data_IF_015991574923
#
_entry.id   IF_015991574923
#
_cell.length_a   1.000
_cell.length_b   1.000
_cell.length_c   1.000
_cell.angle_alpha   90.00
_cell.angle_beta   90.00
_cell.angle_gamma   90.00
#
_symmetry.space_group_name_H-M   'P 1'
#
loop_
_entity.id
_entity.type
_entity.pdbx_description
1 polymer ?
#
# COMPACT_ATOMS: atom_id res chain seq x y z
N UNK A 1 -26.91 -29.45 5.16
CA UNK A 1 -26.21 -28.19 4.31
C UNK A 1 -25.83 -27.25 5.20
N UNK A 2 -24.17 -27.78 5.20
CA UNK A 2 -23.17 -27.15 5.94
C UNK A 2 -22.30 -25.80 4.46
N UNK A 3 -22.36 -24.69 5.01
CA UNK A 3 -21.35 -23.50 4.56
C UNK A 3 -21.92 -22.48 4.22
N UNK A 4 -21.75 -21.72 4.76
CA UNK A 4 -22.49 -20.20 4.37
C UNK A 4 -21.70 -19.20 4.96
N UNK A 5 -21.11 -19.47 6.16
CA UNK A 5 -20.34 -18.17 7.03
C UNK A 5 -19.34 -18.48 7.93
N UNK A 6 -17.91 -18.64 7.01
CA UNK A 6 -16.61 -19.20 7.20
C UNK A 6 -16.23 -17.97 5.96
N UNK A 7 -16.32 -16.60 6.23
CA UNK A 7 -15.71 -15.48 5.83
C UNK A 7 -15.82 -14.88 6.65
N UNK A 8 -14.53 -13.78 6.18
CA UNK A 8 -14.30 -12.40 7.33
C UNK A 8 -13.09 -12.23 8.56
N UNK A 9 -12.19 -12.95 8.42
CA UNK A 9 -10.82 -12.89 9.13
C UNK A 9 -9.55 -12.28 8.06
N UNK A 10 -10.24 -12.20 7.24
CA UNK A 10 -9.14 -12.04 6.20
C UNK A 10 -9.20 -10.41 5.79
N UNK A 11 -7.97 -9.90 5.64
CA UNK A 11 -7.62 -8.75 5.22
C UNK A 11 -7.90 -8.74 4.04
N UNK A 12 -9.00 -7.59 3.25
CA UNK A 12 -9.98 -7.53 1.75
C UNK A 12 -8.34 -7.43 0.84
N UNK A 13 -7.44 -6.46 1.31
CA UNK A 13 -6.21 -5.89 0.83
C UNK A 13 -5.17 -7.00 0.38
N UNK A 14 -4.87 -7.80 1.49
CA UNK A 14 -3.68 -8.75 1.03
C UNK A 14 -4.35 -10.14 0.90
N UNK A 15 -5.44 -10.72 1.67
CA UNK A 15 -5.86 -11.77 1.53
C UNK A 15 -5.25 -12.86 2.36
N UNK A 16 -4.59 -12.09 3.69
CA UNK A 16 -4.14 -13.07 4.82
C UNK A 16 -5.03 -12.77 6.28
N UNK A 17 -5.04 -14.07 7.02
CA UNK A 17 -5.52 -13.79 8.19
C UNK A 17 -5.24 -13.02 9.41
N UNK A 18 -5.80 -12.23 9.79
CA UNK A 18 -5.25 -11.14 10.65
C UNK A 18 -6.17 -11.45 11.59
N UNK A 19 -5.15 -11.93 12.96
CA UNK A 19 -5.75 -12.08 14.45
C UNK A 19 -6.01 -11.10 15.26
N UNK A 20 -7.39 -10.52 15.47
CA UNK A 20 -8.08 -9.27 15.93
C UNK A 20 -7.22 -9.33 17.48
N UNK A 21 -7.39 -10.12 17.72
CA UNK A 21 -7.52 -10.05 19.49
C UNK A 21 -6.16 -10.92 19.21
N UNK A 22 -4.47 -10.59 18.76
CA UNK A 22 -3.26 -11.07 19.69
C UNK A 22 -3.36 -10.98 21.10
N UNK A 23 -3.24 -11.55 21.90
CA UNK A 23 -3.32 -11.79 23.44
C UNK A 23 -1.35 -11.29 23.20
N UNK A 24 -0.70 -11.13 22.64
CA UNK A 24 0.49 -10.55 22.59
C UNK A 24 0.86 -9.15 22.86
N UNK A 25 -0.17 -8.52 22.43
CA UNK A 25 -0.57 -6.94 21.93
C UNK A 25 -1.92 -6.81 23.10
N UNK A 26 -1.41 -6.25 24.24
CA UNK A 26 -2.16 -5.08 25.04
C UNK A 26 -2.79 -4.12 24.68
N UNK A 27 -4.18 -3.79 25.27
CA UNK A 27 -5.08 -2.66 24.51
C UNK A 27 -4.66 -1.55 24.17
N UNK A 28 -3.40 -0.86 25.68
CA UNK A 28 -3.36 0.01 25.32
C UNK A 28 -1.87 0.25 24.68
N UNK A 29 -1.23 -0.93 24.39
CA UNK A 29 -0.26 -0.72 23.16
C UNK A 29 -1.27 -0.58 21.67
N UNK A 30 -2.01 -1.51 21.35
CA UNK A 30 -2.86 -1.42 20.38
C UNK A 30 -3.09 -0.17 20.57
N UNK A 31 -3.30 0.77 21.17
CA UNK A 31 -4.14 1.98 20.85
C UNK A 31 -3.42 3.09 20.53
N UNK A 32 -1.79 2.81 20.94
CA UNK A 32 -0.98 3.76 20.76
C UNK A 32 0.00 3.20 19.35
N UNK A 33 -0.17 2.15 18.77
CA UNK A 33 0.28 2.04 17.48
C UNK A 33 -0.67 2.37 16.80
N UNK A 34 -2.28 1.99 16.76
CA UNK A 34 -2.88 2.95 16.08
C UNK A 34 -3.07 4.34 15.87
N UNK A 35 -2.41 5.10 17.08
CA UNK A 35 -2.13 6.27 17.07
C UNK A 35 -0.91 6.98 16.16
N UNK A 36 -0.24 6.15 16.13
CA UNK A 36 1.15 6.03 15.18
C UNK A 36 1.00 6.20 13.84
N UNK A 37 -0.01 5.05 13.66
CA UNK A 37 -0.82 4.86 12.10
C UNK A 37 -1.38 5.81 11.25
N UNK A 38 -2.48 6.37 12.65
CA UNK A 38 -3.10 8.01 11.91
C UNK A 38 -2.07 9.26 11.64
N UNK A 39 -1.06 9.24 12.60
CA UNK A 39 0.10 10.46 12.05
C UNK A 39 0.94 9.85 11.11
N UNK A 40 0.87 8.56 10.02
CA UNK A 40 1.25 8.41 9.05
C UNK A 40 3.16 7.93 9.15
N UNK A 41 2.87 7.45 10.60
CA UNK A 41 4.66 6.82 10.86
C UNK A 41 4.33 5.03 11.35
N UNK A 42 4.48 4.66 9.79
CA UNK A 42 3.99 3.34 10.15
C UNK A 42 5.71 2.42 10.40
N UNK A 43 6.45 3.12 9.99
CA UNK A 43 7.99 2.07 10.33
C UNK A 43 7.94 2.63 12.00
N UNK A 44 7.48 3.61 12.49
CA UNK A 44 7.92 3.73 14.20
C UNK A 44 6.74 3.05 14.80
N UNK A 45 6.01 2.95 14.08
CA UNK A 45 4.89 1.73 14.57
C UNK A 45 5.43 0.65 15.06
N UNK A 46 5.83 0.29 13.38
CA UNK A 46 6.61 -1.75 13.85
C UNK A 46 7.50 -1.61 14.90
N UNK A 47 8.38 -0.63 14.88
CA UNK A 47 9.54 -0.37 15.94
C UNK A 47 9.06 -0.81 17.16
N UNK A 48 7.98 0.27 17.65
CA UNK A 48 7.41 0.25 18.74
C UNK A 48 6.59 -0.87 19.41
N UNK A 49 6.02 -1.30 18.66
CA UNK A 49 5.16 -2.53 18.48
C UNK A 49 6.04 -3.64 18.75
N UNK A 50 7.18 -3.93 18.61
CA UNK A 50 8.48 -4.98 18.53
C UNK A 50 9.20 -4.70 19.66
N UNK A 51 9.28 -3.48 19.98
CA UNK A 51 10.15 -3.35 21.35
C UNK A 51 9.00 -3.38 22.83
N UNK A 52 7.80 -3.15 22.40
CA UNK A 52 6.73 -3.38 23.49
C UNK A 52 6.19 -4.93 23.75
N UNK A 53 6.47 -5.74 23.23
CA UNK A 53 5.81 -6.97 23.01
C UNK A 53 6.61 -8.39 22.73
N UNK A 54 7.94 -7.85 21.78
CA UNK A 54 8.91 -8.85 21.98
C UNK A 54 8.69 -9.56 20.77
N UNK A 55 7.72 -9.29 19.77
CA UNK A 55 7.36 -10.17 18.71
C UNK A 55 8.19 -10.02 17.52
N UNK A 56 8.38 -11.01 16.64
CA UNK A 56 9.34 -11.19 15.46
C UNK A 56 8.88 -9.59 14.86
N UNK A 57 9.94 -9.34 13.97
CA UNK A 57 10.18 -8.37 13.53
C UNK A 57 8.59 -8.17 12.34
N UNK A 58 8.54 -9.74 11.35
CA UNK A 58 7.78 -9.93 10.71
C UNK A 58 6.26 -9.77 11.16
N UNK A 59 5.86 -10.43 12.91
CA UNK A 59 4.53 -10.02 13.12
C UNK A 59 4.16 -8.86 13.72
N UNK A 60 4.87 -8.00 13.92
CA UNK A 60 5.01 -6.79 14.43
C UNK A 60 4.58 -5.78 12.73
N UNK A 61 5.10 -6.35 12.05
CA UNK A 61 4.94 -5.51 10.88
C UNK A 61 3.47 -5.96 10.56
N UNK A 62 3.24 -6.90 10.47
CA UNK A 62 1.98 -8.03 10.44
C UNK A 62 0.73 -6.93 10.78
N UNK A 63 0.94 -7.26 11.91
CA UNK A 63 0.03 -6.47 13.37
C UNK A 63 0.04 -4.99 12.93
N UNK A 64 1.31 -4.17 12.68
CA UNK A 64 1.14 -3.10 12.71
C UNK A 64 0.49 -2.22 11.25
N UNK A 65 0.15 -3.14 10.11
CA UNK A 65 -0.24 -2.81 9.03
C UNK A 65 -1.28 -3.51 8.70
N UNK A 66 -2.26 -3.66 9.95
CA UNK A 66 -3.76 -4.36 9.95
C UNK A 66 -3.86 -3.40 11.07
N UNK A 67 -3.46 -3.14 11.95
CA UNK A 67 -4.24 -2.45 13.30
C UNK A 67 -4.60 -3.32 14.27
N UNK A 68 -4.36 -4.40 14.35
CA UNK A 68 -5.03 -5.32 14.78
C UNK A 68 -6.72 -5.90 14.31
N UNK A 69 -6.86 -5.39 13.32
CA UNK A 69 -8.34 -5.93 12.54
C UNK A 69 -8.35 -6.23 11.08
N UNK A 70 -9.09 -7.06 10.40
CA UNK A 70 -8.83 -6.88 8.96
C UNK A 70 -9.18 -5.73 8.15
N UNK A 71 -8.20 -5.46 7.79
CA UNK A 71 -8.54 -3.92 7.15
C UNK A 71 -9.91 -4.54 5.90
N UNK A 72 -10.91 -3.76 6.39
CA UNK A 72 -11.68 -4.45 5.27
C UNK A 72 -12.47 -2.94 4.28
N UNK A 73 -11.20 -1.60 4.42
CA UNK A 73 -11.25 -0.56 3.44
C UNK A 73 -10.76 -1.44 2.26
N UNK A 74 -11.72 -1.95 1.00
CA UNK A 74 -11.56 -1.92 0.01
C UNK A 74 -10.67 -0.48 -0.01
N UNK A 75 -9.70 -0.06 -0.43
CA UNK A 75 -9.73 1.50 -1.22
C UNK A 75 -10.49 1.43 -2.58
N UNK A 76 -11.81 2.37 -2.31
CA UNK A 76 -12.72 2.78 -3.24
C UNK A 76 -11.85 3.16 -4.33
N UNK A 77 -11.04 3.11 -5.37
CA UNK A 77 -9.84 3.29 -6.29
C UNK A 77 -10.93 3.95 -7.31
N UNK A 78 -10.58 4.85 -7.49
CA UNK A 78 -10.45 5.98 -9.11
C UNK A 78 -10.95 4.94 -10.36
N UNK A 79 -12.05 5.58 -11.22
CA UNK A 79 -11.42 4.76 -12.57
C UNK A 79 -10.31 5.11 -12.72
N UNK A 80 -9.58 4.80 -14.48
CA UNK A 80 -8.58 5.51 -14.97
C UNK A 80 -9.51 6.51 -15.89
N UNK A 81 -8.07 7.50 -15.70
CA UNK A 81 -9.30 8.70 -16.93
C UNK A 81 -9.48 8.30 -18.37
N UNK A 82 -8.04 7.32 -18.18
CA UNK A 82 -8.26 6.89 -20.27
C UNK A 82 -8.88 6.08 -20.39
N UNK A 83 -9.33 4.98 -19.30
CA UNK A 83 -10.27 3.76 -20.11
C UNK A 83 -11.44 3.40 -18.80
N UNK A 84 -11.48 4.01 -17.73
CA UNK A 84 -12.95 4.14 -17.08
C UNK A 84 -12.34 2.70 -16.19
N UNK A 85 -11.50 1.86 -16.16
CA UNK A 85 -11.19 0.69 -15.56
C UNK A 85 -10.49 1.13 -14.12
N UNK A 86 -11.26 0.05 -13.42
CA UNK A 86 -10.37 0.26 -11.65
C UNK A 86 -9.08 0.61 -11.56
N UNK A 87 -8.59 1.40 -11.09
CA UNK A 87 -6.78 1.54 -10.74
C UNK A 87 -6.78 0.42 -9.29
N UNK A 88 -5.81 0.42 -9.42
CA UNK A 88 -4.95 -0.63 -7.97
C UNK A 88 -4.95 0.04 -6.68
N UNK A 89 -4.68 1.31 -7.14
CA UNK A 89 -4.95 2.50 -5.67
C UNK A 89 -5.35 3.49 -6.54
N UNK A 90 -5.93 3.96 -5.21
CA UNK A 90 -6.50 5.71 -5.07
C UNK A 90 -5.66 6.83 -5.50
N UNK A 91 -4.20 6.41 -5.21
CA UNK A 91 -2.96 7.27 -5.81
C UNK A 91 -2.68 6.67 -6.71
N UNK A 92 -2.88 5.58 -7.46
CA UNK A 92 -2.50 5.42 -8.45
C UNK A 92 -1.97 5.76 -9.85
N UNK A 93 -0.92 6.29 -10.62
CA UNK A 93 -0.29 7.09 -11.42
C UNK A 93 -0.35 6.37 -12.61
N UNK A 94 -0.55 5.10 -12.64
CA UNK A 94 -0.26 3.85 -13.68
C UNK A 94 -1.19 3.13 -13.99
N UNK A 95 -1.96 3.08 -15.50
CA UNK A 95 -3.09 2.00 -14.96
C UNK A 95 -3.10 0.54 -15.87
N UNK A 96 -2.89 -0.49 -14.72
CA UNK A 96 -2.92 -1.80 -15.32
C UNK A 96 -2.98 -2.33 -16.55
N UNK A 97 -4.73 -1.90 -16.78
CA UNK A 97 -5.26 -2.24 -18.03
C UNK A 97 -5.30 -1.63 -19.24
N UNK A 98 -4.94 -0.12 -19.58
CA UNK A 98 -4.12 0.24 -20.48
C UNK A 98 -2.72 0.41 -20.33
N UNK A 99 -2.13 0.82 -19.85
CA UNK A 99 -0.98 0.87 -19.65
C UNK A 99 0.31 2.19 -20.02
N UNK A 100 -1.14 2.94 -19.80
CA UNK A 100 -0.89 4.50 -19.77
C UNK A 100 -0.39 5.29 -18.60
N UNK A 101 0.31 5.81 -18.10
CA UNK A 101 1.35 6.46 -17.31
C UNK A 101 0.80 8.00 -17.10
N UNK A 102 0.33 8.36 -16.05
CA UNK A 102 0.36 9.88 -15.91
C UNK A 102 1.46 10.29 -14.46
N UNK A 103 2.17 10.23 -14.25
CA UNK A 103 3.23 10.63 -13.16
C UNK A 103 3.65 11.72 -13.57
N UNK A 104 3.93 12.38 -15.16
CA UNK A 104 4.13 13.63 -15.40
C UNK A 104 3.00 13.89 -16.53
N UNK A 105 1.85 15.18 -16.24
CA UNK A 105 1.07 15.44 -16.93
C UNK A 105 2.22 15.93 -18.93
N UNK A 106 2.73 16.21 -18.45
CA UNK A 106 3.68 16.57 -19.79
C UNK A 106 4.11 15.73 -20.50
N UNK A 107 4.66 14.37 -20.02
CA UNK A 107 5.23 13.26 -20.79
C UNK A 107 4.34 11.75 -19.87
N UNK A 108 3.83 11.47 -20.51
CA UNK A 108 2.38 10.87 -20.44
C UNK A 108 2.90 9.67 -21.42
N UNK A 109 4.10 8.55 -20.28
CA UNK A 109 4.60 7.50 -20.98
C UNK A 109 3.56 6.29 -21.07
N UNK A 110 3.79 5.78 -22.39
CA UNK A 110 3.19 3.94 -22.32
C UNK A 110 4.12 3.31 -21.74
N UNK A 111 4.27 2.78 -20.77
CA UNK A 111 5.19 1.96 -20.54
C UNK A 111 4.98 0.28 -21.34
N UNK A 112 6.17 0.30 -21.88
CA UNK A 112 6.18 -1.36 -22.66
C UNK A 112 6.31 -1.19 -24.63
N UNK A 113 6.38 0.36 -24.61
CA UNK A 113 7.02 1.02 -25.82
C UNK A 113 8.38 1.26 -25.86
N UNK A 114 8.96 0.41 -25.94
CA UNK A 114 10.33 0.80 -26.82
C UNK A 114 10.84 2.07 -26.93
N UNK A 115 10.38 3.28 -26.49
CA UNK A 115 11.06 4.44 -26.25
C UNK A 115 12.55 4.14 -25.60
N UNK A 116 13.86 4.08 -26.63
CA UNK A 116 15.40 4.07 -26.42
C UNK A 116 15.01 5.59 -25.48
N UNK A 117 15.67 5.86 -23.82
CA UNK A 117 15.87 7.11 -23.23
C UNK A 117 16.91 7.94 -24.32
N UNK A 118 15.53 8.73 -24.68
CA UNK A 118 15.89 10.12 -25.74
C UNK A 118 16.92 10.63 -25.01
N UNK A 119 18.21 10.36 -24.85
CA UNK A 119 19.50 11.21 -24.68
C UNK A 119 19.11 12.42 -25.50
N UNK A 120 18.38 13.12 -25.64
CA UNK A 120 18.89 14.53 -25.88
C UNK A 120 18.49 15.51 -24.76
N UNK A 121 19.88 14.86 -23.95
CA UNK A 121 20.48 15.71 -22.95
C UNK A 121 21.64 16.17 -24.21
N UNK A 122 21.33 17.23 -24.86
CA UNK A 122 22.47 18.10 -25.62
C UNK A 122 23.18 18.83 -24.83
N UNK A 123 24.72 18.10 -24.82
CA UNK A 123 26.04 18.75 -24.79
C UNK A 123 25.40 20.03 -25.45
N UNK A 124 25.46 21.59 -24.78
CA UNK A 124 26.02 22.32 -24.73
C UNK A 124 27.43 22.73 -24.51
N UNK A 125 28.27 21.83 -25.63
CA UNK A 125 29.40 22.05 -25.73
C UNK A 125 29.42 23.68 -25.98
N UNK A 126 29.36 24.50 -25.59
CA UNK A 126 29.71 25.95 -25.82
C UNK A 126 29.70 26.54 -24.38
N UNK A 127 31.44 26.36 -24.40
CA UNK A 127 32.04 27.40 -23.54
C UNK A 127 33.40 28.17 -24.09
N UNK A 128 33.78 29.56 -24.84
CA UNK A 128 34.72 29.94 -24.54
C UNK A 128 35.86 30.40 -23.86
#
# INVERSE_FOLDING_TARGET
MMNSDINEMRCVCCGIEVPIDDPRVPADVAEYIRKLRKEAQPILAVKELKRLTGMSLGDAKYWADHCGEPIGRAVQTGPCPFCGKELRTDTAKQCRHCMRDWHDENNLLLLGTNQPWSNEYIFLADLP
#
